data_IF_909576754295
#
_entry.id   IF_909576754295
#
_cell.length_a   1.000
_cell.length_b   1.000
_cell.length_c   1.000
_cell.angle_alpha   90.00
_cell.angle_beta   90.00
_cell.angle_gamma   90.00
#
_symmetry.space_group_name_H-M   'P 1'
#
loop_
_entity.id
_entity.type
_entity.pdbx_description
1 polymer ?
#
# COMPACT_ATOMS: atom_id res chain seq x y z
N UNK A 1 -17.73 -7.75 -3.05
CA UNK A 1 -16.40 -8.62 -2.85
C UNK A 1 -16.10 -8.61 -1.75
N UNK A 2 -15.39 -10.16 -1.68
CA UNK A 2 -14.81 -10.36 -0.44
C UNK A 2 -12.87 -10.50 -0.93
N UNK A 3 -12.38 -9.64 -0.12
CA UNK A 3 -10.85 -9.42 -0.75
C UNK A 3 -9.96 -10.82 0.38
N UNK A 4 -10.61 -11.39 1.15
CA UNK A 4 -10.38 -12.45 2.20
C UNK A 4 -10.56 -13.90 1.24
N UNK A 5 -11.15 -13.66 0.38
CA UNK A 5 -11.24 -14.75 -0.61
C UNK A 5 -10.34 -14.73 -1.91
N UNK A 6 -10.99 -13.32 -2.08
CA UNK A 6 -9.35 -13.57 -3.53
C UNK A 6 -7.86 -13.54 -3.46
N UNK A 7 -8.15 -12.89 -1.92
CA UNK A 7 -6.49 -13.48 -1.62
C UNK A 7 -5.88 -14.44 -0.57
N UNK A 8 -6.84 -15.41 -0.37
CA UNK A 8 -6.78 -16.45 -0.08
C UNK A 8 -5.72 -17.29 -0.83
N UNK A 9 -4.45 -18.09 -0.20
CA UNK A 9 -3.65 -18.31 -1.34
C UNK A 9 -2.46 -17.87 -1.29
N UNK A 10 -2.85 -17.00 -1.73
CA UNK A 10 -1.74 -15.94 -2.24
C UNK A 10 -0.76 -14.95 -1.13
N UNK A 11 -2.06 -14.41 -0.64
CA UNK A 11 -1.21 -13.89 0.71
C UNK A 11 -1.45 -14.43 1.90
N UNK A 12 -0.53 -14.34 3.05
CA UNK A 12 -0.81 -14.33 4.18
C UNK A 12 -1.50 -13.18 4.86
N UNK A 13 -2.56 -13.26 5.82
CA UNK A 13 -2.94 -11.79 6.35
C UNK A 13 -3.88 -11.79 7.33
N UNK A 14 -4.46 -10.82 8.28
CA UNK A 14 -5.47 -11.03 9.30
C UNK A 14 -6.30 -10.24 9.13
N UNK A 15 -7.23 -10.86 9.37
CA UNK A 15 -8.95 -9.96 9.11
C UNK A 15 -9.12 -9.20 10.45
N UNK A 16 -9.16 -7.84 10.26
CA UNK A 16 -9.93 -6.78 11.51
C UNK A 16 -11.58 -6.87 11.52
N UNK A 17 -11.68 -6.33 12.73
CA UNK A 17 -12.94 -6.78 13.31
C UNK A 17 -13.93 -5.79 12.52
N UNK A 18 -13.27 -4.39 11.96
CA UNK A 18 -14.34 -3.85 10.88
C UNK A 18 -13.85 -5.05 9.31
N UNK A 19 -13.47 -5.73 9.30
CA UNK A 19 -13.54 -6.19 7.90
C UNK A 19 -12.16 -6.12 6.71
N UNK A 20 -11.18 -5.16 7.31
CA UNK A 20 -10.37 -4.90 6.53
C UNK A 20 -9.05 -5.89 6.89
N UNK A 21 -8.39 -5.96 6.11
CA UNK A 21 -7.10 -6.96 5.82
C UNK A 21 -5.75 -6.31 6.10
N UNK A 22 -5.22 -7.03 6.93
CA UNK A 22 -3.61 -6.32 7.56
C UNK A 22 -2.52 -7.46 7.49
N UNK A 23 -1.69 -6.66 6.51
CA UNK A 23 -0.50 -7.73 6.47
C UNK A 23 0.87 -7.34 6.33
N UNK A 24 1.75 -8.28 6.63
CA UNK A 24 3.30 -7.58 6.57
C UNK A 24 3.61 -7.83 5.24
N UNK A 25 4.80 -7.25 4.44
CA UNK A 25 5.19 -7.71 2.92
C UNK A 25 6.36 -7.25 2.97
N UNK A 26 7.62 -7.75 2.87
CA UNK A 26 9.38 -7.09 2.89
C UNK A 26 9.12 -5.81 3.94
N UNK A 27 9.30 -6.59 5.26
CA UNK A 27 9.30 -5.71 5.95
C UNK A 27 8.19 -4.09 6.11
N UNK A 28 7.10 -4.02 5.22
CA UNK A 28 6.50 -3.19 5.12
C UNK A 28 4.60 -3.41 6.02
N UNK A 29 4.11 -3.19 6.41
CA UNK A 29 2.73 -3.61 6.98
C UNK A 29 1.50 -2.66 5.87
N UNK A 30 0.96 -3.58 5.39
CA UNK A 30 0.06 -3.31 4.54
C UNK A 30 -1.68 -3.14 5.24
N UNK A 31 -2.73 -1.94 4.64
CA UNK A 31 -3.76 -2.32 5.01
C UNK A 31 -4.70 -2.64 3.98
N UNK A 32 -5.87 -3.70 3.47
CA UNK A 32 -6.69 -3.21 2.47
C UNK A 32 -7.80 -3.24 2.73
N UNK A 33 -9.12 -2.82 2.43
CA UNK A 33 -10.69 -2.84 2.78
C UNK A 33 -11.06 -2.59 1.21
N UNK A 34 -12.42 -2.80 1.10
CA UNK A 34 -13.08 -2.26 0.15
C UNK A 34 -14.55 -1.64 0.59
N UNK A 35 -14.29 -0.34 -0.20
CA UNK A 35 -15.49 1.20 -0.02
C UNK A 35 -16.22 0.83 -0.95
N UNK A 36 -17.16 0.94 -0.44
CA UNK A 36 -18.50 1.31 -1.83
C UNK A 36 -19.12 2.90 -2.05
N UNK A 37 -18.84 3.56 -2.45
CA UNK A 37 -18.57 4.50 -3.34
C UNK A 37 -20.26 5.24 -3.93
N UNK A 38 -20.46 3.93 -4.57
CA UNK A 38 -22.15 4.24 -5.26
C UNK A 38 -22.66 2.96 -5.51
N UNK A 39 -23.82 2.47 -5.54
CA UNK A 39 -24.50 1.00 -5.19
C UNK A 39 -24.10 0.20 -6.09
N UNK A 40 -23.52 0.88 -7.52
CA UNK A 40 -22.43 -0.25 -8.55
C UNK A 40 -20.93 -0.22 -8.45
N UNK A 41 -20.17 0.80 -7.89
CA UNK A 41 -19.21 1.04 -7.40
C UNK A 41 -18.35 0.84 -6.07
N UNK A 42 -17.40 -0.29 -6.38
CA UNK A 42 -16.38 -0.75 -5.13
C UNK A 42 -15.58 -0.34 -5.24
N UNK A 43 -14.70 0.10 -4.31
CA UNK A 43 -13.36 0.61 -4.32
C UNK A 43 -12.41 -0.27 -3.47
N UNK A 44 -11.16 -1.26 -4.33
CA UNK A 44 -10.16 -1.37 -3.28
C UNK A 44 -9.19 -0.17 -2.73
N UNK A 45 -9.00 -0.08 -1.13
CA UNK A 45 -8.44 0.88 -0.68
C UNK A 45 -7.30 0.14 -0.40
N UNK A 46 -5.63 0.79 -1.00
CA UNK A 46 -4.60 -0.10 -0.23
C UNK A 46 -3.88 1.18 0.51
N UNK A 47 -3.25 0.95 1.57
CA UNK A 47 -2.30 1.49 2.66
C UNK A 47 -1.33 1.07 2.73
N UNK A 48 -0.18 1.47 2.18
CA UNK A 48 1.28 0.51 2.96
C UNK A 48 1.96 1.37 3.59
N UNK A 49 2.47 1.17 5.02
CA UNK A 49 3.58 1.72 5.15
C UNK A 49 5.07 1.01 5.03
N UNK A 50 5.40 1.63 4.31
CA UNK A 50 6.86 1.74 3.89
C UNK A 50 8.07 1.46 4.88
N UNK A 51 8.36 2.72 5.44
CA UNK A 51 9.17 3.06 6.57
C UNK A 51 8.44 3.94 7.37
N UNK A 52 8.96 3.95 8.53
CA UNK A 52 7.99 4.75 9.62
C UNK A 52 9.75 5.48 10.86
N UNK A 53 9.22 6.05 11.10
CA UNK A 53 9.88 7.36 12.15
C UNK A 53 11.80 7.12 11.71
N UNK A 54 11.76 7.57 10.07
CA UNK A 54 12.92 7.98 9.89
C UNK A 54 13.16 9.16 10.38
N UNK A 55 14.64 9.68 10.09
CA UNK A 55 15.03 10.84 10.30
C UNK A 55 14.74 11.97 8.90
N UNK A 56 13.97 13.01 9.12
CA UNK A 56 13.68 14.05 7.98
C UNK A 56 14.43 14.90 7.78
N UNK A 57 14.79 14.91 6.48
CA UNK A 57 16.20 15.59 5.98
C UNK A 57 15.62 15.72 4.48
N UNK A 58 16.71 16.82 3.86
CA UNK A 58 16.50 17.09 2.39
C UNK A 58 16.55 15.67 1.56
N UNK A 59 17.80 14.98 1.72
CA UNK A 59 17.83 13.70 1.51
C UNK A 59 17.31 12.97 0.95
N UNK A 60 16.24 12.57 2.72
CA UNK A 60 15.18 11.81 2.62
C UNK A 60 13.88 12.41 1.34
N UNK A 61 14.06 13.63 1.75
CA UNK A 61 12.42 14.51 0.94
C UNK A 61 13.29 14.33 -1.01
N UNK A 62 14.20 14.02 -1.05
CA UNK A 62 14.57 14.45 -2.26
C UNK A 62 14.31 12.96 -2.82
N UNK A 63 14.88 11.57 -1.96
CA UNK A 63 14.51 10.20 -2.71
C UNK A 63 13.37 10.14 -2.44
N UNK A 64 12.09 10.40 -2.04
CA UNK A 64 10.85 9.69 -1.62
C UNK A 64 10.41 10.39 -2.65
N UNK A 65 10.67 11.55 -3.32
CA UNK A 65 10.22 12.65 -4.50
C UNK A 65 10.48 11.52 -5.63
N UNK A 66 11.65 11.31 -6.04
CA UNK A 66 12.10 10.47 -7.06
C UNK A 66 11.41 8.94 -6.94
N UNK A 67 11.57 8.51 -5.70
CA UNK A 67 10.65 7.20 -5.94
C UNK A 67 8.93 7.65 -6.55
N UNK A 68 8.06 8.66 -5.87
CA UNK A 68 7.35 8.86 -6.33
C UNK A 68 6.71 9.62 -7.73
N UNK A 69 8.10 10.17 -8.23
CA UNK A 69 7.32 9.93 -9.72
C UNK A 69 8.02 8.80 -10.66
N UNK A 70 8.75 7.79 -10.16
CA UNK A 70 9.11 7.16 -10.42
C UNK A 70 7.70 5.80 -10.37
N UNK A 71 7.02 5.57 -9.71
CA UNK A 71 6.14 4.57 -9.18
C UNK A 71 5.20 4.87 -10.29
N UNK A 72 4.53 3.51 -11.16
CA UNK A 72 3.17 3.42 -11.51
C UNK A 72 1.89 3.99 -10.75
N UNK A 73 1.98 2.37 -9.87
CA UNK A 73 1.19 2.11 -9.39
C UNK A 73 1.04 2.43 -7.72
N UNK A 74 -0.36 3.73 -7.68
CA UNK A 74 -0.41 3.70 -6.33
C UNK A 74 0.84 5.19 -6.09
N UNK A 75 0.09 5.88 -4.99
CA UNK A 75 1.21 7.13 -4.82
C UNK A 75 2.45 7.49 -3.42
N UNK A 76 3.48 7.44 -3.54
CA UNK A 76 4.50 7.01 -2.39
C UNK A 76 4.64 9.05 -1.93
N UNK A 77 4.28 9.09 -0.35
CA UNK A 77 4.41 10.04 -0.04
C UNK A 77 5.20 9.92 1.19
N UNK A 78 5.35 11.47 1.49
CA UNK A 78 6.41 11.41 2.80
C UNK A 78 4.98 12.25 4.11
N UNK A 79 4.95 11.71 5.32
CA UNK A 79 4.01 11.99 6.19
C UNK A 79 4.95 12.49 7.38
N UNK A 80 4.67 13.67 7.64
CA UNK A 80 5.86 14.74 8.41
C UNK A 80 5.31 13.73 9.82
N UNK A 81 6.09 13.51 10.92
CA UNK A 81 5.74 13.20 12.28
C UNK A 81 6.61 14.27 13.18
N UNK A 82 6.46 14.82 14.24
CA UNK A 82 7.24 15.31 15.23
C UNK A 82 8.58 15.17 15.35
N UNK A 83 9.38 16.36 15.80
CA UNK A 83 10.64 15.68 16.12
C UNK A 83 11.83 15.84 14.84
N UNK A 84 11.27 16.53 13.88
CA UNK A 84 11.94 15.79 12.44
C UNK A 84 12.02 14.92 11.96
N UNK A 85 10.96 14.06 12.04
CA UNK A 85 10.74 12.57 11.93
C UNK A 85 9.96 12.91 11.13
N UNK A 86 9.69 11.51 10.13
CA UNK A 86 8.31 10.91 9.29
C UNK A 86 8.71 9.65 8.48
N UNK A 87 7.43 9.31 8.28
CA UNK A 87 6.88 8.17 7.62
C UNK A 87 6.83 8.21 6.18
N UNK A 88 7.01 7.05 5.34
CA UNK A 88 6.90 6.60 4.21
C UNK A 88 5.77 5.97 4.13
N UNK A 89 5.17 6.62 2.58
CA UNK A 89 3.73 5.53 2.84
C UNK A 89 3.06 5.31 1.34
N UNK A 90 2.56 4.25 0.90
CA UNK A 90 2.36 4.33 -0.17
C UNK A 90 0.66 3.77 -0.45
N UNK A 91 0.06 4.49 -1.42
CA UNK A 91 -1.58 4.71 -1.27
C UNK A 91 -1.94 4.31 -2.43
N UNK A 92 -2.88 3.34 -2.92
CA UNK A 92 -3.39 3.09 -3.56
C UNK A 92 -4.84 2.91 -3.90
N UNK A 93 -5.54 3.04 -4.34
CA UNK A 93 -7.48 3.17 -4.63
C UNK A 93 -7.64 2.88 -6.27
N UNK A 94 -8.40 1.87 -5.87
CA UNK A 94 -9.23 1.44 -7.62
C UNK A 94 -10.26 0.81 -7.56
N UNK A 95 -10.40 0.96 -8.70
CA UNK A 95 -12.01 0.06 -8.86
C UNK A 95 -12.46 -1.12 -8.60
N UNK A 96 -12.71 -2.31 -8.45
CA UNK A 96 -12.48 -3.61 -7.84
C UNK A 96 -13.46 -4.10 -9.54
N UNK A 97 -14.23 -3.27 -9.40
CA UNK A 97 -15.59 -3.66 -10.75
C UNK A 97 -14.75 -4.36 -12.45
N UNK A 98 -15.25 -4.95 -13.05
CA UNK A 98 -14.30 -5.60 -14.42
C UNK A 98 -12.92 -6.21 -14.30
N UNK A 99 -12.73 -6.25 -12.96
CA UNK A 99 -10.86 -7.04 -12.69
C UNK A 99 -11.75 -8.86 -12.51
N UNK A 100 -11.06 -9.33 -13.03
CA UNK A 100 -11.03 -10.64 -12.16
C UNK A 100 -10.24 -10.97 -10.84
N UNK A 101 -10.61 -12.13 -10.64
CA UNK A 101 -10.02 -12.72 -8.98
C UNK A 101 -8.41 -12.52 -9.12
N UNK A 102 -8.12 -13.28 -10.41
CA UNK A 102 -6.65 -13.45 -10.86
C UNK A 102 -5.75 -11.77 -11.27
N UNK A 103 -6.68 -11.15 -11.97
CA UNK A 103 -6.54 -9.54 -12.21
C UNK A 103 -6.44 -9.36 -10.91
N UNK A 104 -6.69 -9.06 -9.54
CA UNK A 104 -7.02 -8.55 -8.37
C UNK A 104 -5.72 -8.85 -7.49
N UNK A 105 -5.45 -10.26 -7.46
CA UNK A 105 -4.39 -10.93 -6.65
C UNK A 105 -3.23 -10.37 -7.10
N UNK A 106 -3.37 -10.27 -8.81
CA UNK A 106 -1.77 -9.70 -9.63
C UNK A 106 -1.39 -8.36 -8.59
N UNK A 107 -2.39 -7.23 -9.50
CA UNK A 107 -2.04 -6.05 -9.36
C UNK A 107 -2.24 -5.84 -7.89
N UNK A 108 -2.70 -6.58 -6.93
CA UNK A 108 -2.51 -6.07 -5.55
C UNK A 108 -0.97 -6.56 -5.04
N UNK A 109 -0.29 -7.49 -5.61
CA UNK A 109 0.80 -8.18 -5.28
C UNK A 109 2.01 -7.11 -5.62
N UNK A 110 1.73 -6.73 -7.03
CA UNK A 110 2.50 -6.15 -7.72
C UNK A 110 2.55 -4.48 -6.85
N UNK A 111 1.69 -3.94 -6.39
CA UNK A 111 1.58 -2.55 -5.88
C UNK A 111 2.56 -3.05 -4.40
N UNK A 112 2.02 -4.58 -3.47
CA UNK A 112 3.32 -4.50 -2.86
C UNK A 112 4.42 -4.72 -2.71
N UNK A 113 4.61 -5.80 -3.67
CA UNK A 113 6.20 -5.46 -4.12
C UNK A 113 7.09 -4.22 -4.66
N UNK A 114 6.19 -3.59 -5.10
CA UNK A 114 6.73 -2.07 -5.19
C UNK A 114 6.67 -1.36 -4.07
N UNK A 115 6.14 -0.98 -3.25
CA UNK A 115 6.42 -0.63 -2.13
C UNK A 115 7.61 -1.40 -0.55
N UNK A 116 7.32 -2.58 -1.11
CA UNK A 116 8.74 -2.71 -0.51
C UNK A 116 10.03 -2.82 -1.04
N UNK A 117 10.33 -2.36 -2.33
CA UNK A 117 10.97 -2.61 -3.33
C UNK A 117 11.62 -0.45 -2.62
N UNK A 118 10.74 0.00 -2.84
CA UNK A 118 10.98 1.96 -1.99
C UNK A 118 11.54 1.76 -1.18
N UNK A 119 10.85 0.82 -0.13
CA UNK A 119 11.46 0.06 1.59
C UNK A 119 12.93 0.00 1.60
N UNK A 120 13.40 -0.89 0.46
CA UNK A 120 14.66 -1.24 0.64
C UNK A 120 15.58 -0.09 0.00
N UNK A 121 14.69 0.73 -0.72
CA UNK A 121 16.15 1.93 -1.27
C UNK A 121 16.17 2.47 -0.67
N UNK A 122 15.38 2.91 0.26
CA UNK A 122 15.33 4.40 1.36
C UNK A 122 15.81 4.04 2.71
N UNK A 123 15.87 2.27 2.95
CA UNK A 123 16.43 1.83 4.45
C UNK A 123 17.42 1.06 4.68
N UNK A 124 17.85 0.77 2.89
CA UNK A 124 18.47 -0.72 2.75
C UNK A 124 20.03 -0.10 2.48
#
# INVERSE_FOLDING_TARGET
>A
MDLAEVLAGALTFETDADGSLTMNHGGTVASLRTVAIADDLEMVSLTQVLAWDLPCNADLRKNVAAHANATMLGTVALVDRPGKRADVMLRYNFPAAGLSESALQTLILMVLDTGAGVRRALTG
#
